data_IF_631116040657
#
_entry.id   IF_631116040657
#
_cell.length_a   1.000
_cell.length_b   1.000
_cell.length_c   1.000
_cell.angle_alpha   90.00
_cell.angle_beta   90.00
_cell.angle_gamma   90.00
#
_symmetry.space_group_name_H-M   'P 1'
#
loop_
_entity.id
_entity.type
_entity.pdbx_description
1 polymer ?
#
# COMPACT_ATOMS: atom_id res chain seq x y z
N UNK A 1 4.43 4.67 -12.91
CA UNK A 1 3.90 3.63 -11.88
C UNK A 1 2.30 3.00 -12.01
N UNK A 2 1.45 4.05 -11.76
CA UNK A 2 0.01 3.70 -12.20
C UNK A 2 -0.16 2.76 -13.94
N UNK A 3 0.33 4.20 -14.82
CA UNK A 3 -0.01 3.67 -15.83
C UNK A 3 0.14 1.90 -16.50
N UNK A 4 1.67 1.24 -15.90
CA UNK A 4 2.04 0.24 -15.74
C UNK A 4 1.53 -0.53 -15.43
N UNK A 5 0.88 -0.32 -14.09
CA UNK A 5 -0.14 -1.31 -13.59
C UNK A 5 -1.37 -1.38 -14.38
N UNK A 6 -1.99 -0.13 -14.69
CA UNK A 6 -3.42 -0.58 -15.19
C UNK A 6 -3.07 -0.86 -16.64
N UNK A 7 -2.03 -0.70 -17.30
CA UNK A 7 -2.18 -1.53 -18.31
C UNK A 7 -2.03 -2.93 -17.99
N UNK A 8 -1.10 -3.37 -17.14
CA UNK A 8 -1.18 -5.04 -16.96
C UNK A 8 -2.20 -5.74 -16.57
N UNK A 9 -3.14 -5.01 -15.64
CA UNK A 9 -4.75 -4.77 -15.57
C UNK A 9 -5.28 -5.18 -16.38
N UNK A 10 -5.39 -4.52 -17.71
CA UNK A 10 -6.11 -4.91 -18.51
C UNK A 10 -6.13 -5.73 -19.48
N UNK A 11 -4.96 -5.98 -19.77
CA UNK A 11 -3.99 -7.20 -20.34
C UNK A 11 -4.26 -8.22 -19.87
N UNK A 12 -4.78 -9.09 -21.11
CA UNK A 12 -5.44 -10.55 -20.28
C UNK A 12 -3.95 -11.87 -20.21
N UNK A 13 -2.63 -11.33 -21.02
CA UNK A 13 -1.43 -11.80 -20.89
C UNK A 13 -0.42 -11.21 -20.33
N UNK A 14 0.44 -11.80 -19.70
CA UNK A 14 1.48 -11.62 -19.58
C UNK A 14 2.62 -10.26 -20.35
N UNK A 15 3.16 -9.45 -20.35
CA UNK A 15 3.53 -8.47 -21.09
C UNK A 15 5.49 -8.26 -20.80
N UNK A 16 5.92 -8.41 -21.44
CA UNK A 16 7.67 -8.13 -21.22
C UNK A 16 7.53 -6.82 -21.21
N UNK A 17 9.06 -5.81 -20.87
CA UNK A 17 8.89 -5.06 -20.90
C UNK A 17 9.17 -4.24 -22.27
N UNK A 18 9.81 -4.36 -23.22
CA UNK A 18 9.44 -4.15 -24.72
C UNK A 18 7.79 -3.44 -25.17
N UNK A 19 7.20 -4.50 -25.20
CA UNK A 19 5.54 -4.12 -24.91
C UNK A 19 5.24 -3.29 -24.28
N UNK A 20 5.44 -3.39 -22.25
CA UNK A 20 4.95 -2.41 -21.55
C UNK A 20 5.51 -0.44 -22.56
N UNK A 21 6.63 -0.66 -22.78
CA UNK A 21 7.23 0.71 -23.71
C UNK A 21 6.64 1.20 -24.19
N UNK A 22 6.28 0.10 -25.58
CA UNK A 22 5.55 0.25 -27.07
C UNK A 22 4.31 0.78 -26.56
N UNK A 23 3.45 0.02 -25.82
CA UNK A 23 1.79 -0.16 -25.15
C UNK A 23 1.78 1.41 -24.95
N UNK A 24 2.68 1.61 -23.67
CA UNK A 24 2.88 3.49 -23.23
C UNK A 24 3.61 4.68 -23.89
N UNK A 25 4.49 4.33 -24.61
CA UNK A 25 5.33 5.34 -25.41
C UNK A 25 5.91 5.63 -24.42
N UNK A 26 6.09 5.09 -23.43
CA UNK A 26 7.55 5.12 -22.07
C UNK A 26 9.15 4.61 -22.62
N UNK A 27 10.05 5.56 -21.81
CA UNK A 27 11.25 4.87 -21.91
C UNK A 27 11.57 3.27 -21.22
N UNK A 28 12.96 2.61 -21.93
CA UNK A 28 13.07 1.33 -21.30
C UNK A 28 13.18 1.32 -20.01
N UNK A 29 14.17 2.70 -19.70
CA UNK A 29 14.44 3.37 -18.13
C UNK A 29 12.82 3.15 -17.15
N UNK A 30 11.98 4.19 -17.76
CA UNK A 30 11.01 4.48 -16.76
C UNK A 30 9.93 3.07 -16.79
N UNK A 31 10.19 2.11 -17.56
CA UNK A 31 9.23 0.84 -17.64
C UNK A 31 10.25 -0.10 -16.58
N UNK A 32 10.97 -0.59 -17.15
CA UNK A 32 11.84 -1.49 -16.21
C UNK A 32 11.78 -0.86 -14.48
N UNK A 33 12.22 0.55 -14.50
CA UNK A 33 12.09 0.91 -12.68
C UNK A 33 10.63 0.56 -12.47
N UNK A 34 9.58 1.07 -13.07
CA UNK A 34 8.01 0.91 -12.23
C UNK A 34 7.84 -0.20 -12.22
N UNK A 35 8.49 -1.11 -13.03
CA UNK A 35 8.22 -3.07 -12.81
C UNK A 35 8.81 -3.44 -11.90
N UNK A 36 9.95 -2.94 -11.70
CA UNK A 36 10.83 -3.10 -10.21
C UNK A 36 9.76 -2.83 -9.07
N UNK A 37 9.23 -1.57 -9.78
CA UNK A 37 8.79 -1.11 -8.26
C UNK A 37 7.21 -2.10 -8.05
N UNK A 38 6.33 -2.10 -8.74
CA UNK A 38 5.22 -3.12 -8.35
C UNK A 38 5.72 -4.47 -8.07
N UNK A 39 6.68 -4.69 -8.75
CA UNK A 39 7.15 -6.49 -8.45
C UNK A 39 7.26 -6.50 -6.75
N UNK A 40 8.60 -4.89 -6.20
CA UNK A 40 8.67 -4.96 -4.57
C UNK A 40 7.47 -4.58 -3.91
N UNK A 41 6.30 -4.11 -4.06
CA UNK A 41 4.86 -3.84 -3.67
C UNK A 41 4.12 -4.89 -4.12
N UNK A 42 4.52 -6.28 -4.77
CA UNK A 42 3.39 -7.39 -4.66
C UNK A 42 2.57 -7.52 -5.34
N UNK A 43 2.20 -6.15 -6.36
CA UNK A 43 1.13 -6.16 -7.64
C UNK A 43 1.44 -6.84 -8.68
N UNK A 44 2.88 -6.95 -9.05
CA UNK A 44 3.31 -7.80 -10.38
C UNK A 44 4.46 -9.06 -10.00
N UNK A 45 4.06 -9.64 -10.94
CA UNK A 45 5.28 -11.09 -10.82
C UNK A 45 5.83 -11.33 -11.86
N UNK A 46 6.97 -11.91 -12.22
CA UNK A 46 7.39 -12.55 -13.04
C UNK A 46 7.11 -13.94 -14.05
N UNK A 47 6.79 -14.15 -14.73
CA UNK A 47 6.41 -14.89 -15.27
C UNK A 47 7.37 -15.47 -16.69
N UNK A 48 7.65 -16.94 -16.80
CA UNK A 48 8.91 -17.45 -17.47
C UNK A 48 8.18 -18.29 -18.69
N UNK A 49 8.13 -18.03 -19.84
CA UNK A 49 7.73 -19.21 -20.61
C UNK A 49 9.08 -20.17 -21.04
N UNK A 50 8.66 -21.40 -21.56
CA UNK A 50 9.62 -22.05 -21.52
C UNK A 50 10.14 -22.26 -23.27
N UNK A 51 11.46 -22.06 -23.04
CA UNK A 51 12.08 -21.69 -24.18
C UNK A 51 12.42 -20.47 -24.99
N UNK A 52 11.47 -19.48 -23.80
CA UNK A 52 12.12 -18.11 -23.77
C UNK A 52 13.14 -17.43 -22.85
N UNK A 53 13.98 -16.22 -23.76
CA UNK A 53 14.72 -16.02 -22.63
C UNK A 53 14.16 -14.34 -22.31
N UNK A 54 13.26 -14.08 -22.57
CA UNK A 54 12.93 -12.75 -21.83
C UNK A 54 11.52 -12.76 -20.68
N UNK A 55 11.68 -12.16 -20.10
CA UNK A 55 10.83 -11.91 -18.68
C UNK A 55 9.20 -11.19 -19.11
N UNK A 56 8.73 -12.12 -18.45
CA UNK A 56 7.07 -11.51 -18.76
C UNK A 56 6.60 -11.12 -17.41
N UNK A 57 5.98 -9.97 -17.80
CA UNK A 57 5.18 -9.88 -16.00
C UNK A 57 3.18 -9.73 -16.41
N UNK A 58 3.15 -9.96 -14.89
CA UNK A 58 1.44 -10.15 -14.84
C UNK A 58 1.02 -9.49 -13.70
N UNK A 59 -0.34 -9.19 -13.53
CA UNK A 59 -0.38 -8.35 -12.42
C UNK A 59 -1.69 -9.08 -12.21
N UNK A 60 -2.17 -9.23 -11.14
CA UNK A 60 -3.49 -9.84 -10.50
C UNK A 60 -4.57 -8.93 -11.03
N UNK A 61 -5.72 -9.76 -10.82
CA UNK A 61 -6.71 -8.90 -11.71
C UNK A 61 -8.07 -9.11 -10.94
N UNK A 62 -8.19 -9.06 -9.64
CA UNK A 62 -8.89 -9.15 -8.24
C UNK A 62 -8.86 -8.14 -7.58
N UNK A 63 -9.61 -7.24 -8.09
CA UNK A 63 -9.06 -5.47 -7.26
C UNK A 63 -8.94 -5.68 -5.69
N UNK A 64 -10.15 -6.44 -5.10
CA UNK A 64 -9.66 -6.77 -3.92
C UNK A 64 -8.81 -7.32 -3.32
N UNK A 65 -7.94 -8.33 -3.75
CA UNK A 65 -6.26 -8.94 -3.44
C UNK A 65 -5.46 -7.72 -3.88
N UNK A 66 -5.55 -6.36 -4.56
CA UNK A 66 -4.68 -5.91 -5.12
C UNK A 66 -5.37 -4.81 -3.88
N UNK A 67 -5.80 -4.59 -3.42
CA UNK A 67 -6.43 -3.48 -2.66
C UNK A 67 -5.96 -3.88 -1.31
N UNK A 68 -5.89 -5.16 -0.97
CA UNK A 68 -5.17 -5.78 0.40
C UNK A 68 -3.75 -5.64 0.39
N UNK A 69 -3.15 -6.14 -0.82
CA UNK A 69 -1.83 -6.08 -0.76
C UNK A 69 -1.44 -4.38 -1.19
N UNK A 70 -1.74 -3.40 -1.48
CA UNK A 70 -1.40 -2.10 -1.20
C UNK A 70 -1.65 -1.85 0.67
N UNK A 71 -2.88 -2.21 1.15
CA UNK A 71 -3.06 -1.99 1.91
C UNK A 71 -1.96 -2.31 3.69
N UNK A 72 -1.68 -3.31 2.96
CA UNK A 72 -0.48 -4.27 3.66
C UNK A 72 1.04 -3.52 3.72
N UNK A 73 1.05 -3.35 2.55
CA UNK A 73 2.82 -2.89 1.69
C UNK A 73 2.68 -0.97 2.75
N UNK A 74 1.40 -0.33 2.35
CA UNK A 74 1.15 1.09 3.44
C UNK A 74 1.62 0.96 4.54
N UNK A 75 0.83 0.31 5.16
CA UNK A 75 0.73 -0.24 6.61
C UNK A 75 1.96 -0.37 7.20
N UNK A 76 2.97 -1.49 6.58
CA UNK A 76 4.55 -2.09 6.66
C UNK A 76 5.41 -0.71 6.56
N UNK A 77 4.95 -0.03 5.51
CA UNK A 77 6.16 0.96 4.62
C UNK A 77 6.12 2.80 5.67
N UNK A 78 4.63 2.71 5.52
CA UNK A 78 4.71 4.23 6.47
C UNK A 78 3.55 4.20 7.40
N UNK A 79 2.80 3.12 7.62
CA UNK A 79 2.00 3.25 9.25
C UNK A 79 2.81 2.56 10.56
N UNK A 80 3.55 1.60 10.21
CA UNK A 80 4.31 1.05 11.46
C UNK A 80 5.30 1.89 11.97
N UNK A 81 5.97 2.40 11.09
CA UNK A 81 6.98 3.17 11.75
C UNK A 81 6.37 4.96 12.13
N UNK A 82 5.60 5.28 11.74
CA UNK A 82 4.83 6.37 12.54
C UNK A 82 4.28 6.26 13.42
N UNK A 83 3.56 5.07 13.63
CA UNK A 83 2.76 4.64 15.12
C UNK A 83 4.44 4.37 15.98
N UNK A 84 5.57 3.58 16.16
CA UNK A 84 6.41 3.34 16.34
C UNK A 84 7.01 5.21 16.77
N UNK A 85 7.24 5.51 16.72
CA UNK A 85 7.28 6.75 16.94
C UNK A 85 6.59 7.78 17.66
N UNK A 86 5.06 7.67 17.14
CA UNK A 86 4.46 8.49 18.23
C UNK A 86 4.81 7.54 19.66
N UNK A 87 4.36 6.43 19.66
CA UNK A 87 4.53 5.78 20.93
C UNK A 87 5.79 6.02 22.05
N UNK A 88 6.92 6.26 21.28
CA UNK A 88 8.03 7.13 21.78
C UNK A 88 7.98 8.34 22.73
N UNK A 89 7.13 9.12 21.43
CA UNK A 89 6.81 10.57 21.64
C UNK A 89 6.03 10.98 22.75
N UNK A 90 4.79 10.05 23.05
CA UNK A 90 3.77 9.94 23.94
C UNK A 90 4.10 9.16 25.54
N UNK A 91 5.55 9.14 25.43
CA UNK A 91 6.02 8.69 26.88
C UNK A 91 7.16 10.04 27.11
N UNK A 92 7.04 10.68 26.63
CA UNK A 92 7.96 11.92 26.75
C UNK A 92 7.50 12.68 28.37
N UNK A 93 8.15 12.98 29.04
CA UNK A 93 7.68 13.69 30.61
C UNK A 93 7.78 15.46 30.36
N UNK A 94 7.08 15.90 30.72
CA UNK A 94 7.43 17.32 31.21
C UNK A 94 6.83 18.23 31.92
N UNK A 95 6.33 19.29 32.53
CA UNK A 95 5.63 20.04 32.94
C UNK A 95 3.93 19.61 32.80
N UNK A 96 3.15 19.48 33.96
CA UNK A 96 1.70 19.45 33.52
C UNK A 96 0.98 21.19 33.02
N UNK A 97 2.28 22.08 33.62
CA UNK A 97 1.49 23.04 33.79
C UNK A 97 2.02 24.12 32.78
N UNK A 98 3.02 23.96 31.76
CA UNK A 98 3.63 24.57 30.77
C UNK A 98 2.46 24.10 29.58
N UNK A 99 1.87 25.41 29.16
CA UNK A 99 1.43 25.55 28.44
C UNK A 99 1.23 24.51 26.95
N UNK A 100 3.02 24.86 26.05
CA UNK A 100 3.71 24.12 25.53
C UNK A 100 3.52 22.92 25.51
N UNK A 101 4.04 22.10 27.11
CA UNK A 101 4.33 20.60 26.75
C UNK A 101 2.73 20.00 27.04
N UNK A 102 1.58 20.39 27.47
CA UNK A 102 0.20 19.96 27.45
C UNK A 102 -0.24 19.82 25.69
N UNK A 103 -0.01 20.93 24.96
CA UNK A 103 -0.81 21.22 23.82
C UNK A 103 0.36 19.84 22.81
N UNK A 104 1.94 19.84 22.86
CA UNK A 104 2.49 18.73 22.61
C UNK A 104 1.87 17.16 23.01
N UNK A 105 1.49 17.70 24.24
CA UNK A 105 1.47 15.50 24.89
C UNK A 105 -0.16 15.61 24.10
N UNK A 106 -1.05 16.27 24.27
CA UNK A 106 -2.39 15.96 23.79
C UNK A 106 -2.08 15.73 21.78
N UNK A 107 -1.76 16.52 21.22
CA UNK A 107 -1.50 16.29 19.74
C UNK A 107 -0.47 15.48 19.45
N UNK A 108 -0.04 14.51 20.01
CA UNK A 108 0.77 13.56 20.01
C UNK A 108 -0.09 12.35 20.13
N UNK A 109 -1.17 12.58 21.53
CA UNK A 109 -1.50 11.58 21.76
C UNK A 109 -2.77 11.87 20.88
N UNK A 110 -3.27 12.71 20.36
CA UNK A 110 -4.86 11.97 19.38
C UNK A 110 -4.09 11.95 18.19
N UNK A 111 -2.56 12.36 17.73
CA UNK A 111 -2.63 11.26 16.33
C UNK A 111 -2.07 9.68 16.57
N UNK A 112 -1.63 9.74 17.84
CA UNK A 112 -1.13 8.17 18.51
C UNK A 112 -2.53 7.57 17.91
N UNK A 113 -3.13 7.95 18.87
CA UNK A 113 -4.83 7.35 19.33
C UNK A 113 -5.22 6.83 17.48
N UNK A 114 -5.48 8.26 16.88
CA UNK A 114 -5.92 8.02 15.02
C UNK A 114 -5.35 7.11 14.34
N UNK A 115 -3.95 7.15 14.80
CA UNK A 115 -2.95 6.03 13.74
C UNK A 115 -3.37 4.22 14.20
N UNK A 116 -3.43 4.23 15.45
CA UNK A 116 -3.43 3.12 16.46
C UNK A 116 -5.58 2.55 15.48
N UNK A 117 -6.20 3.79 15.35
CA UNK A 117 -7.32 3.21 15.03
C UNK A 117 -7.46 2.71 13.27
N UNK A 118 -6.58 3.36 12.53
CA UNK A 118 -6.08 3.43 11.28
C UNK A 118 -5.47 2.13 11.08
N UNK A 119 -4.66 1.77 12.53
CA UNK A 119 -4.02 0.51 12.01
C UNK A 119 -4.82 -0.94 12.09
N UNK A 120 -5.90 -1.05 12.92
CA UNK A 120 -6.37 -1.10 13.31
C UNK A 120 -8.07 -1.63 12.61
N UNK A 121 -8.34 -0.49 11.76
CA UNK A 121 -8.91 -1.10 10.47
C UNK A 121 -8.44 -1.50 9.47
N UNK A 122 -7.36 -1.70 9.23
CA UNK A 122 -6.29 -2.24 7.90
C UNK A 122 -6.34 -3.61 8.73
N UNK A 123 -5.95 -3.73 9.55
CA UNK A 123 -5.80 -5.36 10.05
C UNK A 123 -7.12 -6.12 10.13
N UNK A 124 -8.66 -5.84 10.45
CA UNK A 124 -9.35 -6.08 9.78
C UNK A 124 -9.82 -6.25 8.77
N UNK A 125 -9.64 -4.92 7.45
CA UNK A 125 -9.88 -5.22 5.95
C UNK A 125 -8.79 -6.40 5.45
N UNK A 126 -7.69 -6.90 6.13
CA UNK A 126 -7.11 -7.68 5.62
C UNK A 126 -6.94 -8.93 5.60
N UNK A 127 -8.31 -9.36 7.20
CA UNK A 127 -8.46 -11.05 7.63
C UNK A 127 -9.51 -10.93 7.11
N UNK A 128 -10.83 -9.70 6.51
CA UNK A 128 -11.52 -10.13 5.73
C UNK A 128 -11.89 -10.22 4.91
N UNK A 129 -13.01 -10.88 4.24
CA UNK A 129 -13.68 -10.93 2.72
C UNK A 129 -14.47 -9.55 2.62
N UNK A 130 -14.37 -9.12 1.20
CA UNK A 130 -15.00 -7.63 0.34
C UNK A 130 -16.33 -7.57 1.11
N UNK A 131 -16.88 -8.55 0.96
CA UNK A 131 -18.31 -8.19 1.15
C UNK A 131 -19.02 -7.84 2.41
N UNK A 132 -17.99 -8.30 3.74
CA UNK A 132 -18.05 -8.37 4.72
C UNK A 132 -17.94 -7.01 5.16
N UNK A 133 -16.39 -6.87 5.11
CA UNK A 133 -15.94 -5.28 5.26
C UNK A 133 -16.74 -4.47 4.87
N UNK A 134 -16.99 -4.12 3.92
CA UNK A 134 -18.26 -3.01 2.92
C UNK A 134 -19.52 -3.21 3.97
N UNK A 135 -20.02 -4.17 4.21
CA UNK A 135 -21.05 -4.07 5.31
C UNK A 135 -20.92 -3.50 6.75
N UNK A 136 -19.85 -3.73 6.69
CA UNK A 136 -19.14 -3.41 8.37
C UNK A 136 -18.96 -2.02 8.50
N UNK A 137 -18.52 -1.22 7.15
CA UNK A 137 -18.34 -0.10 7.19
C UNK A 137 -19.32 0.93 7.07
N UNK A 138 -20.55 0.43 6.30
CA UNK A 138 -21.49 0.85 5.95
C UNK A 138 -22.68 1.17 7.07
N UNK A 139 -22.14 0.20 8.20
CA UNK A 139 -22.70 0.35 9.73
C UNK A 139 -21.73 1.65 10.41
N UNK A 140 -20.74 1.68 10.01
CA UNK A 140 -20.02 3.23 11.27
C UNK A 140 -20.57 3.94 10.57
N UNK A 141 -20.92 4.39 9.21
CA UNK A 141 -21.79 6.06 8.37
C UNK A 141 -23.08 5.50 9.12
N UNK A 142 -23.81 4.92 9.57
CA UNK A 142 -25.08 5.20 10.18
C UNK A 142 -25.51 5.12 11.77
#
# INVERSE_FOLDING_TARGET
>A
MAQVHALLLVTPEALTTEEVMESLSISRGNANMTLRDLISWGLVEKQHKPGERKEYFFADKDTWNIARQVAKERRKRELDPVIKILDELSKVKGDAKDPAFKTFNKSVTDINKLAKNVDKTLETMLKADESWFWGSILKIFK
#
